data_IF_619850450023
#
_entry.id   IF_619850450023
#
_cell.length_a   1.000
_cell.length_b   1.000
_cell.length_c   1.000
_cell.angle_alpha   90.00
_cell.angle_beta   90.00
_cell.angle_gamma   90.00
#
_symmetry.space_group_name_H-M   'P 1'
#
loop_
_entity.id
_entity.type
_entity.pdbx_description
1 polymer ?
#
# COMPACT_ATOMS: atom_id res chain seq x y z
N UNK A 1 2.27 12.71 -21.87
CA UNK A 1 0.98 12.59 -20.74
C UNK A 1 2.09 12.03 -19.40
N UNK A 2 1.27 11.74 -18.36
CA UNK A 2 2.09 11.01 -17.50
C UNK A 2 0.81 9.83 -16.55
N UNK A 3 1.06 8.62 -16.61
CA UNK A 3 -0.28 7.66 -16.13
C UNK A 3 0.32 7.11 -14.95
N UNK A 4 -0.50 7.00 -14.05
CA UNK A 4 -0.35 5.72 -12.90
C UNK A 4 -1.57 5.02 -12.81
N UNK A 5 -0.57 3.79 -13.28
CA UNK A 5 -1.54 2.34 -13.32
C UNK A 5 -1.10 1.56 -12.24
N UNK A 6 -2.60 1.02 -11.11
CA UNK A 6 -2.45 -0.03 -10.29
C UNK A 6 -3.19 -0.88 -10.59
N UNK A 7 -2.92 -2.19 -10.10
CA UNK A 7 -4.11 -3.09 -9.59
C UNK A 7 -5.23 -2.80 -8.85
N UNK A 8 -4.88 -1.94 -7.59
CA UNK A 8 -5.50 -1.39 -6.83
C UNK A 8 -6.77 -1.00 -7.03
N UNK A 9 -8.01 -1.17 -6.18
CA UNK A 9 -9.66 -0.40 -6.07
C UNK A 9 -10.05 -0.08 -5.05
N UNK A 10 -10.92 0.62 -4.99
CA UNK A 10 -11.58 1.34 -3.89
C UNK A 10 -11.07 2.23 -3.43
N UNK A 11 -10.42 1.62 -2.01
CA UNK A 11 -9.18 2.23 -1.02
C UNK A 11 -8.12 2.50 -1.48
N UNK A 12 -7.31 1.80 -1.48
CA UNK A 12 -6.40 1.71 -2.39
C UNK A 12 -6.34 2.78 -3.84
N UNK A 13 -6.59 2.50 -4.71
CA UNK A 13 -6.83 3.39 -5.64
C UNK A 13 -7.42 4.82 -5.16
N UNK A 14 -8.42 5.10 -4.35
CA UNK A 14 -8.03 6.51 -3.60
C UNK A 14 -7.03 6.86 -2.74
N UNK A 15 -6.04 6.21 -2.45
CA UNK A 15 -4.62 6.75 -1.77
C UNK A 15 -3.68 6.87 -3.03
N UNK A 16 -3.92 5.87 -4.08
CA UNK A 16 -3.20 6.62 -5.45
C UNK A 16 -3.37 7.85 -6.17
N UNK A 17 -4.87 7.94 -5.71
CA UNK A 17 -5.41 9.39 -5.97
C UNK A 17 -5.08 10.80 -5.51
N UNK A 18 -5.04 10.32 -4.28
CA UNK A 18 -4.55 11.39 -3.00
C UNK A 18 -2.97 11.29 -2.79
N UNK A 19 -2.24 10.47 -3.50
CA UNK A 19 -1.17 10.80 -4.29
C UNK A 19 -0.72 11.49 -4.87
N UNK A 20 -1.26 10.99 -6.04
CA UNK A 20 -1.18 12.61 -6.97
C UNK A 20 -2.09 14.15 -6.93
N UNK A 21 -2.71 13.95 -6.12
CA UNK A 21 -3.66 15.06 -5.32
C UNK A 21 -2.25 15.93 -5.08
N UNK A 22 -1.84 15.39 -3.53
CA UNK A 22 -0.65 16.48 -2.37
C UNK A 22 0.94 16.46 -3.39
N UNK A 23 1.33 15.31 -3.98
CA UNK A 23 2.24 14.94 -4.28
C UNK A 23 2.84 15.92 -5.87
N UNK A 24 1.55 15.22 -6.48
CA UNK A 24 2.11 15.28 -7.95
C UNK A 24 1.32 16.49 -8.60
N UNK A 25 0.94 17.54 -8.31
CA UNK A 25 -0.49 18.63 -8.34
C UNK A 25 -0.84 18.29 -9.68
N UNK A 26 -1.86 17.05 -9.23
CA UNK A 26 -2.74 16.30 -10.29
C UNK A 26 -2.48 15.86 -11.42
N UNK A 27 -0.75 16.00 -11.88
CA UNK A 27 -0.48 16.10 -13.32
C UNK A 27 -0.05 14.37 -13.70
N UNK A 28 -0.74 13.84 -13.00
CA UNK A 28 -0.90 12.12 -13.31
C UNK A 28 -2.58 11.91 -13.13
N UNK A 29 -2.45 10.65 -14.54
CA UNK A 29 -3.78 10.30 -15.01
C UNK A 29 -3.78 9.13 -14.20
N UNK A 30 -4.65 9.06 -12.58
CA UNK A 30 -4.51 7.75 -12.09
C UNK A 30 -5.48 6.64 -12.21
N UNK A 31 -5.52 5.62 -13.02
CA UNK A 31 -6.53 4.55 -13.51
C UNK A 31 -6.31 3.09 -12.68
N UNK A 32 -7.08 2.31 -12.36
CA UNK A 32 -6.98 1.11 -11.89
C UNK A 32 -7.32 0.22 -13.33
N UNK A 33 -6.50 -0.73 -13.45
CA UNK A 33 -6.59 -2.03 -13.90
C UNK A 33 -7.18 -3.41 -13.51
N UNK A 34 -8.16 -3.03 -12.55
CA UNK A 34 -8.39 -3.96 -11.24
C UNK A 34 -7.96 -5.25 -10.97
N UNK A 35 -6.48 -6.10 -11.79
CA UNK A 35 -5.92 -6.58 -11.35
C UNK A 35 -4.72 -6.66 -11.81
N UNK A 36 -3.59 -7.54 -11.60
CA UNK A 36 -2.36 -7.81 -11.61
C UNK A 36 -2.12 -8.81 -13.47
N UNK A 37 -3.32 -8.98 -13.56
CA UNK A 37 -3.92 -9.20 -14.85
C UNK A 37 -3.92 -8.58 -15.79
N UNK A 38 -5.06 -7.51 -15.39
CA UNK A 38 -5.59 -6.46 -16.01
C UNK A 38 -4.80 -5.41 -15.65
N UNK A 39 -3.75 -4.90 -15.35
CA UNK A 39 -2.90 -4.21 -15.60
C UNK A 39 -1.55 -4.61 -16.60
N UNK A 40 -1.21 -5.89 -16.68
CA UNK A 40 -0.71 -6.86 -17.63
C UNK A 40 -0.79 -7.04 -19.03
N UNK A 41 -2.39 -6.99 -19.24
CA UNK A 41 -2.91 -6.79 -20.52
C UNK A 41 -2.64 -5.59 -20.97
N UNK A 42 -3.33 -4.76 -20.12
CA UNK A 42 -3.68 -2.95 -20.23
C UNK A 42 -2.00 -2.69 -21.07
N UNK A 43 -0.76 -3.44 -20.41
CA UNK A 43 0.43 -2.87 -20.84
C UNK A 43 1.31 -3.94 -22.43
N UNK A 44 0.57 -4.96 -21.90
CA UNK A 44 0.78 -5.60 -23.76
C UNK A 44 -0.03 -4.82 -24.78
N UNK A 45 -1.16 -4.39 -24.62
CA UNK A 45 -1.88 -3.56 -26.01
C UNK A 45 -1.59 -2.47 -25.79
N UNK A 46 -0.68 -1.60 -25.32
CA UNK A 46 -0.03 -0.94 -25.11
C UNK A 46 0.94 -0.06 -26.21
N UNK A 47 -0.48 0.64 -27.24
CA UNK A 47 0.29 1.52 -28.20
C UNK A 47 1.15 3.01 -27.90
N UNK A 48 2.37 2.54 -27.11
CA UNK A 48 3.09 3.76 -26.68
C UNK A 48 3.49 5.04 -27.25
N UNK A 49 2.94 6.31 -27.34
CA UNK A 49 3.34 7.51 -28.08
C UNK A 49 4.31 8.05 -26.96
N UNK A 50 5.47 8.98 -28.21
CA UNK A 50 6.80 9.49 -27.95
C UNK A 50 6.52 10.39 -26.82
N UNK A 51 5.60 10.82 -26.21
CA UNK A 51 5.58 11.91 -25.16
C UNK A 51 4.75 11.59 -23.81
N UNK A 52 4.60 9.95 -24.11
CA UNK A 52 3.71 9.36 -23.12
C UNK A 52 4.63 8.66 -21.91
N UNK A 53 4.28 9.00 -20.52
CA UNK A 53 5.26 8.18 -19.39
C UNK A 53 4.47 7.15 -18.42
N UNK A 54 4.20 5.96 -18.17
CA UNK A 54 3.53 5.03 -17.33
C UNK A 54 4.45 4.41 -16.46
N UNK A 55 3.75 5.03 -15.24
CA UNK A 55 3.76 4.35 -13.79
C UNK A 55 3.09 3.33 -13.52
N UNK A 56 3.87 2.03 -13.65
CA UNK A 56 3.00 0.57 -12.97
C UNK A 56 3.04 0.43 -11.11
N UNK A 57 2.45 0.64 -11.26
CA UNK A 57 1.94 0.10 -9.35
C UNK A 57 1.58 -1.34 -9.33
N UNK A 58 2.57 -2.16 -9.16
CA UNK A 58 2.48 -3.25 -9.22
C UNK A 58 2.53 -4.52 -8.39
N UNK A 59 1.70 -5.23 -7.39
CA UNK A 59 1.67 -5.76 -6.15
C UNK A 59 2.18 -6.78 -6.35
N UNK A 60 3.65 -7.02 -5.97
CA UNK A 60 4.76 -7.97 -6.02
C UNK A 60 4.83 -8.90 -5.01
N UNK A 61 3.90 -9.64 -5.13
CA UNK A 61 3.67 -10.87 -4.37
C UNK A 61 4.43 -12.09 -4.80
N UNK A 62 5.80 -11.88 -4.42
CA UNK A 62 7.00 -12.64 -4.47
C UNK A 62 6.36 -14.58 -4.43
N UNK A 63 5.73 -14.87 -3.03
CA UNK A 63 5.39 -15.93 -2.67
C UNK A 63 4.36 -16.96 -3.80
N UNK A 64 3.34 -16.07 -4.55
CA UNK A 64 3.09 -16.79 -5.39
C UNK A 64 3.36 -16.74 -6.98
N UNK A 65 3.30 -17.80 -7.25
CA UNK A 65 4.10 -17.94 -8.50
C UNK A 65 3.25 -17.53 -9.82
N UNK A 66 2.46 -17.52 -9.76
CA UNK A 66 1.54 -16.62 -10.90
C UNK A 66 1.68 -15.12 -11.16
N UNK A 67 1.92 -14.73 -9.94
CA UNK A 67 2.36 -13.33 -9.48
C UNK A 67 3.96 -13.27 -10.19
N UNK A 68 4.60 -13.96 -9.77
CA UNK A 68 6.05 -13.81 -10.04
C UNK A 68 6.46 -13.93 -12.06
N UNK A 69 5.32 -14.99 -12.40
CA UNK A 69 5.27 -14.73 -13.85
C UNK A 69 5.12 -13.83 -14.67
N UNK A 70 4.29 -12.91 -14.18
CA UNK A 70 2.79 -11.87 -14.41
C UNK A 70 4.26 -10.44 -14.31
N UNK A 71 5.01 -10.56 -13.06
CA UNK A 71 5.93 -9.63 -13.22
C UNK A 71 7.11 -10.13 -14.04
N UNK A 72 7.30 -10.97 -14.26
CA UNK A 72 8.33 -11.35 -15.44
C UNK A 72 8.34 -10.79 -16.95
N UNK A 73 6.53 -11.28 -17.36
CA UNK A 73 6.09 -10.54 -18.65
C UNK A 73 6.22 -8.84 -18.73
N UNK A 74 5.99 -8.36 -17.34
CA UNK A 74 6.09 -7.27 -17.13
C UNK A 74 7.49 -6.08 -17.44
N UNK A 75 8.41 -7.00 -16.64
CA UNK A 75 9.54 -6.46 -16.66
C UNK A 75 10.60 -6.76 -18.29
N UNK A 76 9.98 -7.96 -18.85
CA UNK A 76 10.55 -8.06 -20.44
C UNK A 76 9.94 -6.63 -21.31
N UNK A 77 8.59 -6.30 -20.84
CA UNK A 77 8.07 -5.40 -21.83
C UNK A 77 8.47 -3.97 -21.51
N UNK A 78 8.74 -3.91 -20.05
CA UNK A 78 9.45 -2.49 -19.46
C UNK A 78 11.14 -2.07 -20.00
N UNK A 79 11.67 -3.10 -20.23
CA UNK A 79 13.58 -3.03 -20.31
C UNK A 79 13.55 -2.85 -22.12
N UNK A 80 12.48 -3.05 -22.81
CA UNK A 80 12.13 -2.49 -24.04
C UNK A 80 11.34 -1.27 -24.36
N UNK A 81 11.09 -0.86 -23.59
CA UNK A 81 10.13 0.36 -23.34
C UNK A 81 10.67 1.65 -23.37
N UNK A 82 12.44 1.30 -23.41
CA UNK A 82 13.02 2.93 -23.64
C UNK A 82 12.80 3.78 -22.11
N UNK A 83 12.29 3.45 -20.80
CA UNK A 83 11.96 3.97 -19.74
C UNK A 83 10.45 5.16 -19.97
N UNK A 84 9.71 4.41 -20.99
CA UNK A 84 8.61 4.91 -20.92
C UNK A 84 7.79 3.97 -20.37
N UNK A 85 7.47 2.87 -19.69
CA UNK A 85 7.30 2.29 -18.39
C UNK A 85 8.29 2.02 -17.42
N UNK A 86 8.01 2.30 -16.13
CA UNK A 86 8.66 1.79 -15.20
C UNK A 86 7.74 1.42 -14.44
N UNK A 87 8.00 0.32 -13.54
CA UNK A 87 7.43 -0.58 -12.60
C UNK A 87 8.13 0.05 -11.18
N UNK A 88 7.08 0.56 -10.70
CA UNK A 88 6.75 0.80 -8.93
C UNK A 88 6.99 -0.42 -8.17
N UNK A 89 8.01 -0.38 -6.99
CA UNK A 89 8.31 -1.58 -6.12
C UNK A 89 7.82 -1.52 -5.25
N UNK A 90 6.65 -2.47 -5.06
CA UNK A 90 5.60 -2.29 -4.20
C UNK A 90 5.47 -4.00 -3.73
N UNK A 91 4.98 -4.30 -2.65
CA UNK A 91 4.49 -5.41 -2.02
C UNK A 91 2.91 -5.82 -2.55
N UNK A 92 1.92 -4.83 -1.82
CA UNK A 92 0.80 -4.13 -1.87
C UNK A 92 0.70 -2.65 -1.21
N UNK A 93 -0.41 -1.89 -1.46
CA UNK A 93 -1.39 -0.93 -0.65
C UNK A 93 -1.16 -1.28 0.80
N UNK A 94 -1.82 -2.38 0.91
CA UNK A 94 -1.96 -2.27 2.80
C UNK A 94 -0.01 -2.53 3.67
N UNK A 95 0.71 -3.13 3.04
CA UNK A 95 1.81 -3.01 3.35
C UNK A 95 2.60 -1.52 3.27
N UNK A 96 1.90 -0.52 2.66
CA UNK A 96 2.44 1.13 2.86
C UNK A 96 2.13 1.41 4.33
N UNK A 97 0.28 1.16 4.26
CA UNK A 97 -0.26 1.55 5.37
C UNK A 97 0.16 1.17 6.58
N UNK A 98 0.60 -0.23 6.37
CA UNK A 98 1.34 -1.81 7.89
C UNK A 98 2.42 -0.67 8.18
N UNK A 99 3.37 -0.32 7.21
CA UNK A 99 4.74 0.39 7.62
C UNK A 99 4.93 1.53 7.79
N UNK A 100 3.28 2.25 7.55
CA UNK A 100 3.65 3.71 8.74
C UNK A 100 3.98 3.79 10.11
N UNK A 101 4.76 4.71 10.64
CA UNK A 101 5.07 4.26 11.83
C UNK A 101 4.19 4.63 12.71
N UNK A 102 3.26 5.85 12.26
CA UNK A 102 2.28 6.90 12.95
C UNK A 102 0.90 5.66 13.38
N UNK A 103 0.59 4.41 12.63
CA UNK A 103 -0.37 3.74 12.41
C UNK A 103 -0.83 3.57 13.53
N UNK A 104 -0.05 3.17 14.45
CA UNK A 104 -0.80 2.67 16.07
C UNK A 104 -1.46 4.08 16.96
N UNK A 105 -0.61 5.26 16.65
CA UNK A 105 -1.00 6.42 17.52
C UNK A 105 -2.19 7.15 16.73
N UNK A 106 -2.71 6.70 15.48
CA UNK A 106 -3.30 7.27 14.56
C UNK A 106 -4.55 6.59 15.09
N UNK A 107 -4.30 5.50 14.76
CA UNK A 107 -5.79 4.91 14.91
C UNK A 107 -5.82 4.10 16.22
N UNK A 108 -5.33 4.43 17.08
CA UNK A 108 -5.32 4.43 18.36
C UNK A 108 -5.99 2.74 19.43
N UNK A 109 -4.91 2.27 18.36
CA UNK A 109 -5.38 0.56 19.00
C UNK A 109 -4.66 0.39 19.86
N UNK A 110 -5.57 -0.23 20.86
CA UNK A 110 -4.80 -1.13 21.75
C UNK A 110 -4.46 -2.15 22.10
N UNK A 111 -4.47 -3.37 20.81
CA UNK A 111 -3.97 -4.74 20.82
C UNK A 111 -2.80 -4.57 20.54
N UNK A 112 -1.72 -5.11 21.99
CA UNK A 112 -0.22 -5.18 22.00
C UNK A 112 -0.47 -6.59 21.52
N UNK A 113 -1.03 -7.34 21.45
CA UNK A 113 -0.35 -8.63 20.74
C UNK A 113 -0.12 -8.56 18.95
N UNK A 114 -1.30 -7.46 18.36
CA UNK A 114 -1.40 -7.33 17.10
C UNK A 114 -0.14 -6.56 16.97
N UNK A 115 -0.13 -5.13 17.97
CA UNK A 115 1.18 -4.67 17.70
C UNK A 115 2.52 -5.42 17.58
N UNK A 116 3.16 -6.02 18.68
CA UNK A 116 4.01 -7.16 18.45
C UNK A 116 4.31 -7.86 17.23
N UNK A 117 2.96 -8.37 16.42
CA UNK A 117 3.15 -9.55 15.76
C UNK A 117 3.48 -7.76 14.29
N UNK A 118 3.39 -6.95 14.12
CA UNK A 118 3.33 -6.29 13.19
C UNK A 118 4.79 -5.73 13.06
N UNK A 119 5.12 -5.85 14.43
CA UNK A 119 6.57 -5.45 14.68
C UNK A 119 7.73 -6.70 14.16
N UNK A 120 7.41 -7.64 14.20
CA UNK A 120 8.03 -8.72 14.14
C UNK A 120 8.12 -8.95 12.90
N UNK A 121 7.06 -8.77 11.96
CA UNK A 121 6.22 -8.94 10.75
C UNK A 121 7.12 -8.22 10.16
N UNK A 122 6.88 -6.97 10.08
CA UNK A 122 7.56 -6.13 9.30
C UNK A 122 9.78 -6.18 9.50
N UNK A 123 9.94 -6.09 10.82
CA UNK A 123 11.13 -6.43 10.62
C UNK A 123 11.78 -7.36 10.06
N UNK A 124 11.48 -8.70 9.57
CA UNK A 124 11.40 -9.88 8.86
C UNK A 124 10.86 -10.09 7.65
N UNK A 125 10.48 -8.54 7.10
CA UNK A 125 10.26 -8.36 5.45
C UNK A 125 11.87 -7.74 5.04
N UNK A 126 11.76 -9.05 3.82
CA UNK A 126 12.90 -8.55 2.84
C UNK A 126 12.68 -9.41 1.77
N UNK A 127 12.95 -8.58 0.02
CA UNK A 127 12.98 -8.93 -0.99
C UNK A 127 11.62 -9.24 -1.54
N UNK A 128 10.58 -8.43 -0.70
CA UNK A 128 9.03 -8.09 -0.80
C UNK A 128 8.69 -9.77 -0.29
N UNK A 129 9.41 -10.29 0.33
CA UNK A 129 8.83 -11.69 1.36
C UNK A 129 8.87 -11.08 3.27
N UNK A 130 7.94 -12.08 3.39
CA UNK A 130 8.30 -12.04 5.10
C UNK A 130 9.22 -13.61 4.90
N UNK A 131 10.42 -12.82 5.79
CA UNK A 131 11.43 -14.00 5.99
C UNK A 131 11.33 -14.51 7.49
N UNK A 132 10.67 -15.87 7.21
CA UNK A 132 10.21 -16.37 9.03
C UNK A 132 11.40 -16.85 9.35
N UNK A 133 12.37 -17.42 8.66
CA UNK A 133 13.48 -17.66 9.77
C UNK A 133 14.31 -16.52 10.78
N UNK A 134 13.15 -15.52 10.37
CA UNK A 134 14.29 -14.36 11.02
C UNK A 134 12.80 -13.52 12.55
N UNK A 135 12.03 -14.76 12.73
CA UNK A 135 10.74 -14.51 13.77
C UNK A 135 11.04 -15.47 15.06
N UNK A 136 11.81 -14.86 15.68
CA UNK A 136 11.94 -16.11 16.94
C UNK A 136 10.42 -16.36 18.03
N UNK A 137 9.81 -15.01 17.59
CA UNK A 137 8.32 -15.06 18.50
C UNK A 137 7.48 -15.92 18.07
N UNK A 138 7.03 -17.05 19.07
CA UNK A 138 6.13 -17.97 18.74
C UNK A 138 4.88 -17.71 18.33
N UNK A 139 4.16 -17.12 18.91
CA UNK A 139 2.67 -16.13 18.80
C UNK A 139 2.59 -15.49 17.38
N UNK A 140 4.15 -14.94 16.84
CA UNK A 140 4.10 -14.61 15.62
C UNK A 140 4.23 -15.64 14.38
N UNK A 141 5.03 -16.63 14.50
CA UNK A 141 4.70 -17.68 14.07
C UNK A 141 3.06 -18.50 13.62
N UNK A 142 3.10 -18.65 14.92
CA UNK A 142 1.23 -19.20 15.06
C UNK A 142 0.40 -18.26 14.11
N UNK A 143 0.37 -16.67 14.20
CA UNK A 143 -0.50 -16.13 13.30
C UNK A 143 -0.13 -16.13 12.19
N UNK A 144 0.76 -15.95 11.21
CA UNK A 144 0.75 -16.37 10.40
C UNK A 144 0.67 -18.06 9.77
N UNK A 145 0.87 -18.90 10.52
CA UNK A 145 0.88 -20.18 10.52
C UNK A 145 -0.94 -20.55 10.41
N UNK A 146 -1.93 -19.54 10.65
CA UNK A 146 -3.12 -19.17 10.36
C UNK A 146 -3.77 -19.27 9.05
N UNK A 147 -3.03 -18.66 8.50
CA UNK A 147 -3.34 -18.67 6.43
C UNK A 147 -3.73 -19.93 5.87
N UNK A 148 -4.10 -20.47 5.58
CA UNK A 148 -4.68 -21.56 4.94
C UNK A 148 -3.62 -21.78 3.63
N UNK A 149 -3.85 -20.77 3.11
CA UNK A 149 -2.44 -20.37 2.01
C UNK A 149 -1.57 -19.29 2.34
N UNK A 150 -0.60 -19.76 2.61
CA UNK A 150 0.12 -18.27 3.05
C UNK A 150 0.20 -17.03 1.89
N UNK A 151 0.08 -16.43 1.54
CA UNK A 151 1.03 -15.20 1.18
C UNK A 151 1.48 -13.95 1.89
N UNK A 152 2.54 -13.41 1.33
CA UNK A 152 2.82 -12.15 2.23
C UNK A 152 2.01 -10.69 2.33
N UNK A 153 1.28 -10.84 1.18
CA UNK A 153 0.44 -9.56 0.74
C UNK A 153 -1.42 -10.30 1.70
N UNK A 154 -1.06 -11.49 1.76
CA UNK A 154 -2.69 -11.70 2.89
C UNK A 154 -2.25 -11.69 4.67
N UNK A 155 -0.94 -11.75 4.70
CA UNK A 155 -0.72 -11.34 6.21
C UNK A 155 -0.49 -9.97 6.19
N UNK A 156 0.15 -9.20 5.61
CA UNK A 156 0.04 -7.53 5.43
C UNK A 156 -1.28 -7.00 5.52
N UNK A 157 -1.98 -7.56 4.31
CA UNK A 157 -4.00 -6.92 4.41
C UNK A 157 -4.26 -7.11 5.76
N UNK A 158 -4.01 -8.62 6.48
CA UNK A 158 -4.93 -9.12 7.59
C UNK A 158 -4.30 -7.82 8.65
N UNK A 159 -3.20 -7.81 8.84
CA UNK A 159 -2.41 -6.96 10.09
C UNK A 159 -2.93 -5.40 10.05
N UNK A 160 -3.09 -4.85 8.68
CA UNK A 160 -3.33 -3.34 8.35
C UNK A 160 -5.01 -3.60 8.84
N UNK A 161 -6.02 -4.36 7.99
CA UNK A 161 -7.26 -4.66 8.69
C UNK A 161 -7.42 -4.58 10.20
N UNK A 162 -6.52 -5.39 11.07
CA UNK A 162 -6.62 -5.34 12.55
C UNK A 162 -6.24 -4.06 12.94
N UNK A 163 -5.67 -3.43 12.49
CA UNK A 163 -5.35 -1.73 13.26
C UNK A 163 -6.38 -0.71 12.50
N UNK A 164 -7.10 -0.92 11.06
CA UNK A 164 -7.78 -0.17 10.62
C UNK A 164 -9.23 -0.48 10.65
N UNK A 165 -9.74 -1.48 11.73
CA UNK A 165 -11.10 -1.73 11.57
C UNK A 165 -12.29 -0.65 12.44
N UNK A 166 -11.44 0.33 12.75
CA UNK A 166 -12.87 1.72 12.51
C UNK A 166 -13.00 2.31 11.18
N UNK A 167 -14.18 2.50 10.86
CA UNK A 167 -14.59 2.62 9.53
C UNK A 167 -13.82 4.11 9.59
N UNK A 168 -13.76 4.67 10.37
CA UNK A 168 -12.71 6.56 9.72
C UNK A 168 -12.21 6.16 9.56
N UNK A 169 -11.13 5.34 9.93
CA UNK A 169 -9.67 4.94 9.71
C UNK A 169 -9.68 3.40 8.48
N UNK A 170 -10.57 3.24 8.40
CA UNK A 170 -10.89 1.84 7.43
C UNK A 170 -10.10 2.20 5.70
N UNK A 171 -9.32 0.95 6.05
CA UNK A 171 -8.23 0.85 4.24
C UNK A 171 -9.07 -0.19 3.61
N UNK A 172 -10.35 -0.56 3.96
CA UNK A 172 -11.66 -1.26 3.10
C UNK A 172 -12.19 -0.06 2.36
N UNK A 173 -12.98 -0.75 1.83
CA UNK A 173 -14.38 0.00 1.16
C UNK A 173 -13.98 0.84 -0.44
N UNK A 174 -14.47 1.89 -0.82
CA UNK A 174 -14.86 2.28 -2.06
C UNK A 174 -13.80 3.33 -1.44
N UNK A 175 -13.34 4.01 -0.70
CA UNK A 175 -13.01 4.93 -0.38
C UNK A 175 -11.73 5.07 0.75
N UNK A 176 -10.48 4.87 0.75
CA UNK A 176 -9.86 5.01 2.49
C UNK A 176 -11.07 5.72 3.47
N UNK A 177 -10.83 5.81 4.74
CA UNK A 177 -11.88 6.53 5.65
C UNK A 177 -11.79 7.77 5.87
N UNK A 178 -12.70 8.20 6.41
CA UNK A 178 -12.24 9.89 6.46
C UNK A 178 -11.26 10.55 6.85
N UNK A 179 -10.69 9.75 8.43
CA UNK A 179 -9.74 10.55 9.25
C UNK A 179 -8.34 10.45 8.70
N UNK A 180 -7.84 9.37 7.54
CA UNK A 180 -6.71 10.03 6.66
C UNK A 180 -6.68 10.95 5.98
N UNK A 181 -7.45 11.74 5.22
CA UNK A 181 -7.20 12.88 4.66
C UNK A 181 -8.66 13.63 4.95
N UNK A 182 -9.49 13.51 5.88
CA UNK A 182 -10.14 14.86 6.60
C UNK A 182 -9.81 15.26 7.67
N UNK A 183 -10.48 16.76 8.45
CA UNK A 183 -10.05 16.84 9.29
C UNK A 183 -11.24 16.12 10.47
N UNK A 184 -10.50 15.06 11.01
CA UNK A 184 -11.62 13.69 11.99
C UNK A 184 -11.45 14.24 12.97
N UNK A 185 -12.35 14.12 14.12
CA UNK A 185 -12.27 14.22 15.62
C UNK A 185 -11.89 12.77 16.25
N UNK A 186 -10.82 13.47 16.53
CA UNK A 186 -10.38 12.85 17.92
C UNK A 186 -11.49 12.51 18.75
N UNK A 187 -12.30 11.68 18.32
CA UNK A 187 -14.08 11.46 19.04
C UNK A 187 -15.29 11.70 19.66
N UNK A 188 -16.03 12.49 19.19
CA UNK A 188 -16.92 12.87 19.95
C UNK A 188 -17.49 11.97 21.35
N UNK A 189 -16.52 10.78 21.36
CA UNK A 189 -16.88 9.89 22.78
C UNK A 189 -15.28 9.86 23.36
N UNK A 190 -15.07 10.72 23.94
CA UNK A 190 -13.79 11.22 24.81
C UNK A 190 -13.31 9.64 25.38
N UNK A 191 -14.07 8.59 26.03
CA UNK A 191 -14.25 7.50 26.34
C UNK A 191 -14.14 6.23 25.42
N UNK A 192 -14.22 6.24 24.13
CA UNK A 192 -13.96 5.34 23.28
C UNK A 192 -12.77 5.27 22.93
N UNK A 193 -12.48 3.99 23.31
CA UNK A 193 -11.02 3.22 23.29
C UNK A 193 -10.45 3.52 21.78
N UNK A 194 -10.91 4.42 20.79
CA UNK A 194 -11.36 3.36 19.28
C UNK A 194 -10.64 4.53 18.42
N UNK A 195 -10.40 6.07 18.79
CA UNK A 195 -9.64 7.25 17.98
C UNK A 195 -8.42 7.66 18.60
N UNK A 196 -7.50 7.17 17.94
CA UNK A 196 -5.96 7.64 17.91
C UNK A 196 -5.93 8.82 18.00
N UNK A 197 -4.68 9.44 18.58
CA UNK A 197 -4.53 11.04 18.73
C UNK A 197 -3.65 11.31 17.90
N UNK A 198 -3.92 11.24 16.30
CA UNK A 198 -2.40 12.12 15.30
C UNK A 198 -2.16 13.41 15.62
N UNK A 199 -0.90 13.79 15.64
CA UNK A 199 -0.23 14.76 16.38
C UNK A 199 -0.74 16.09 15.32
N UNK A 200 -0.94 15.70 13.97
CA UNK A 200 -1.74 16.66 12.95
C UNK A 200 -3.62 16.24 13.42
N UNK A 201 -4.16 17.08 13.37
CA UNK A 201 -5.28 16.98 13.10
C UNK A 201 -5.69 17.68 12.18
N UNK A 202 -5.62 18.33 10.63
CA UNK A 202 -5.28 18.57 9.90
C UNK A 202 -5.38 17.60 8.33
N UNK A 203 -6.63 17.10 7.88
CA UNK A 203 -6.61 16.09 6.66
C UNK A 203 -5.77 16.29 5.30
N UNK A 204 -5.32 17.07 5.17
CA UNK A 204 -4.04 17.71 4.02
C UNK A 204 -2.89 16.71 4.38
N UNK A 205 -2.57 17.39 5.64
CA UNK A 205 -1.21 17.37 6.29
C UNK A 205 -1.01 15.74 6.79
N UNK A 206 -2.10 15.06 7.44
CA UNK A 206 -1.83 13.50 7.39
C UNK A 206 -1.26 13.01 6.13
N UNK A 207 -1.81 12.82 5.31
CA UNK A 207 -1.83 12.25 4.21
C UNK A 207 -0.64 12.84 3.82
N UNK A 208 -0.24 13.51 3.42
CA UNK A 208 1.03 14.66 3.47
C UNK A 208 2.11 13.65 4.09
N UNK A 209 2.00 13.75 5.24
CA UNK A 209 2.53 13.03 5.92
C UNK A 209 2.80 11.20 5.98
N UNK A 210 1.72 10.94 5.67
CA UNK A 210 1.58 9.37 4.98
C UNK A 210 2.55 8.97 3.57
N UNK A 211 1.75 10.23 3.28
CA UNK A 211 3.08 10.06 1.49
C UNK A 211 4.65 9.71 1.46
N UNK A 212 4.79 11.12 2.89
CA UNK A 212 6.21 11.32 3.09
C UNK A 212 6.89 10.05 3.91
N UNK A 213 6.45 8.86 4.16
CA UNK A 213 6.63 7.97 5.06
C UNK A 213 7.58 7.08 4.08
N UNK A 214 8.67 6.20 5.03
CA UNK A 214 9.83 5.89 4.46
C UNK A 214 9.27 4.75 3.04
N UNK A 215 8.52 3.85 3.46
CA UNK A 215 7.92 2.74 2.63
C UNK A 215 6.91 3.53 1.36
N UNK A 216 6.47 4.64 1.69
CA UNK A 216 5.69 5.16 0.18
C UNK A 216 6.47 5.85 -0.60
N UNK A 217 7.67 6.67 -0.11
CA UNK A 217 8.74 7.58 -0.72
C UNK A 217 9.64 6.65 -1.96
N UNK A 218 9.94 5.17 -0.79
CA UNK A 218 10.55 4.02 -1.85
C UNK A 218 9.96 3.88 -3.08
N UNK A 219 8.75 4.01 -2.82
CA UNK A 219 7.96 3.29 -4.31
C UNK A 219 7.71 4.76 -4.96
N UNK A 220 7.50 5.82 -4.89
CA UNK A 220 6.77 6.90 -5.43
C UNK A 220 8.24 8.13 -5.65
N UNK A 221 9.42 7.70 -5.20
CA UNK A 221 10.45 8.32 -5.49
C UNK A 221 10.87 8.55 -7.35
N UNK A 222 10.41 7.06 -7.65
CA UNK A 222 10.91 6.92 -9.13
C UNK A 222 9.97 7.50 -10.22
N UNK A 223 8.82 8.28 -9.28
CA UNK A 223 7.87 9.02 -10.38
C UNK A 223 8.01 10.48 -10.39
N UNK A 224 9.07 11.07 -9.69
CA UNK A 224 9.94 12.01 -9.40
C UNK A 224 10.86 12.60 -10.52
N UNK A 225 11.40 11.76 -11.03
CA UNK A 225 12.09 11.30 -12.28
C UNK A 225 11.43 11.36 -13.20
#
# INVERSE_FOLDING_TARGET
MRYLWTEDTGAGLHFWKLVNKFFFDNELVVESKGSNQGLLDAVIDLDIKDDDKYYVAFDYVVDNQDIRNKYRMLKLITDKSEGKIVILDMICFEYLILAFDKLIAWTGTGKTDKIKIREEVLAAVENHRINLSKIDDEKTLQYIACFKRYSTERVMKSLAGEFTQNEKWSVKGTLMGECWYKNCCVSEHPDSLRCGKPEIEDGDEKMRMLIQSEKVQNVICKVAD
#
